data_IF_909556416925
#
_entry.id   IF_909556416925
#
_cell.length_a   1.000
_cell.length_b   1.000
_cell.length_c   1.000
_cell.angle_alpha   90.00
_cell.angle_beta   90.00
_cell.angle_gamma   90.00
#
_symmetry.space_group_name_H-M   'P 1'
#
loop_
_entity.id
_entity.type
_entity.pdbx_description
1 polymer ?
#
# COMPACT_ATOMS: atom_id res chain seq x y z
N UNK A 1 -14.34 -18.25 34.00
CA UNK A 1 -14.20 -17.26 32.81
C UNK A 1 -15.02 -17.87 32.09
N UNK A 2 -15.64 -16.65 32.05
CA UNK A 2 -17.45 -16.53 30.77
C UNK A 2 -16.69 -17.48 29.19
N UNK A 3 -17.40 -18.75 28.94
CA UNK A 3 -17.35 -19.20 27.67
C UNK A 3 -16.80 -18.36 26.51
N UNK A 4 -17.73 -17.03 26.37
CA UNK A 4 -17.36 -15.68 25.71
C UNK A 4 -16.25 -15.30 25.94
N UNK A 5 -15.57 -15.53 26.84
CA UNK A 5 -13.98 -14.76 26.67
C UNK A 5 -13.63 -15.79 26.07
N UNK A 6 -13.64 -17.48 26.36
CA UNK A 6 -12.73 -18.16 25.81
C UNK A 6 -12.57 -18.33 23.95
N UNK A 7 -13.99 -17.99 23.77
CA UNK A 7 -14.54 -17.94 22.19
C UNK A 7 -13.27 -16.70 21.34
N UNK A 8 -13.37 -15.32 22.16
CA UNK A 8 -12.69 -14.64 21.80
C UNK A 8 -11.31 -14.54 21.40
N UNK A 9 -10.47 -15.28 22.55
CA UNK A 9 -9.06 -15.96 23.14
C UNK A 9 -8.96 -16.72 22.05
N UNK A 10 -9.75 -17.85 21.36
CA UNK A 10 -9.25 -18.70 20.41
C UNK A 10 -9.39 -18.29 19.06
N UNK A 11 -10.23 -17.30 18.76
CA UNK A 11 -10.11 -16.78 17.51
C UNK A 11 -8.93 -15.78 17.28
N UNK A 12 -8.42 -15.13 18.04
CA UNK A 12 -6.78 -14.59 18.18
C UNK A 12 -5.74 -15.92 17.87
N UNK A 13 -6.01 -16.71 18.08
CA UNK A 13 -4.91 -17.81 17.57
C UNK A 13 -4.74 -18.51 16.42
N UNK A 14 -5.68 -17.88 15.47
CA UNK A 14 -5.84 -18.39 13.87
C UNK A 14 -4.72 -17.17 13.17
N UNK A 15 -2.93 -17.62 13.62
CA UNK A 15 -1.88 -16.74 12.55
C UNK A 15 -1.98 -17.98 11.85
N UNK A 16 -2.77 -17.31 10.56
CA UNK A 16 -3.06 -17.80 8.92
C UNK A 16 -0.85 -18.01 8.89
N UNK A 17 -0.24 -18.85 8.75
CA UNK A 17 0.97 -18.52 8.07
C UNK A 17 1.43 -17.65 7.03
N UNK A 18 1.51 -16.15 7.55
CA UNK A 18 1.75 -15.07 6.63
C UNK A 18 2.89 -15.27 5.97
N UNK A 19 2.89 -16.11 4.76
CA UNK A 19 4.35 -16.47 3.89
C UNK A 19 4.33 -14.63 3.41
N UNK A 20 5.01 -13.86 3.85
CA UNK A 20 5.33 -12.60 3.30
C UNK A 20 5.02 -12.97 1.40
N UNK A 21 4.89 -13.12 1.05
CA UNK A 21 5.09 -12.87 -0.67
C UNK A 21 5.57 -11.17 -0.60
N UNK A 22 6.71 -11.14 -1.21
CA UNK A 22 7.55 -10.28 -1.33
C UNK A 22 6.99 -9.90 -2.81
N UNK A 23 6.12 -8.43 -2.54
CA UNK A 23 5.69 -8.19 -3.84
C UNK A 23 6.83 -8.36 -4.60
N UNK A 24 6.58 -9.06 -6.32
CA UNK A 24 7.48 -9.08 -7.00
C UNK A 24 7.46 -7.94 -8.10
N UNK A 25 7.44 -6.66 -7.46
CA UNK A 25 6.89 -5.70 -8.09
C UNK A 25 8.38 -4.92 -8.75
N UNK A 26 8.65 -5.20 -9.31
CA UNK A 26 9.91 -3.94 -10.03
C UNK A 26 9.18 -2.84 -10.40
N UNK A 27 8.15 -2.56 -10.50
CA UNK A 27 7.52 -1.35 -10.39
C UNK A 27 7.79 -0.32 -9.03
N UNK A 28 7.57 0.76 -8.71
CA UNK A 28 7.51 1.92 -7.49
C UNK A 28 6.20 1.59 -6.92
N UNK A 29 6.20 1.31 -5.51
CA UNK A 29 5.00 1.22 -4.34
C UNK A 29 4.60 2.95 -4.56
N UNK A 30 3.21 3.08 -5.50
CA UNK A 30 2.80 4.47 -5.70
C UNK A 30 2.20 4.71 -4.54
N UNK A 31 2.03 4.03 -3.32
CA UNK A 31 1.30 4.86 -2.04
C UNK A 31 2.49 5.64 -1.68
N UNK A 32 3.87 5.18 -1.65
CA UNK A 32 4.69 6.17 -0.96
C UNK A 32 5.43 7.12 -1.73
N UNK A 33 5.00 6.92 -3.02
CA UNK A 33 5.11 8.27 -3.97
C UNK A 33 4.12 9.72 -3.60
N UNK A 34 2.75 9.38 -3.58
CA UNK A 34 1.89 10.29 -3.43
C UNK A 34 1.86 11.18 -2.13
N UNK A 35 3.00 10.74 -1.25
CA UNK A 35 3.27 12.31 -0.19
C UNK A 35 2.37 12.45 0.53
N UNK A 36 1.74 12.42 1.57
CA UNK A 36 0.53 12.28 2.09
C UNK A 36 1.12 13.74 3.51
N UNK A 37 -0.01 14.58 3.41
CA UNK A 37 0.01 15.97 4.29
C UNK A 37 -0.45 15.52 5.39
N UNK A 38 0.56 15.83 6.74
CA UNK A 38 -0.45 15.54 7.85
C UNK A 38 -1.24 16.47 8.54
N UNK A 39 -2.97 15.93 8.28
CA UNK A 39 -4.00 16.72 9.06
C UNK A 39 -4.11 16.85 9.64
N UNK A 40 -4.57 17.56 10.28
CA UNK A 40 -5.52 17.97 11.87
C UNK A 40 -6.64 17.06 11.80
N UNK A 41 -6.95 16.95 13.37
CA UNK A 41 -7.79 16.31 14.15
C UNK A 41 -9.41 16.59 13.09
N UNK A 42 -9.79 15.44 12.69
CA UNK A 42 -11.31 15.74 12.09
C UNK A 42 -11.10 15.86 10.61
N UNK A 43 -9.99 16.40 10.13
CA UNK A 43 -9.85 16.64 8.81
C UNK A 43 -10.48 15.55 8.31
N UNK A 44 -11.01 15.39 6.66
CA UNK A 44 -11.23 14.72 5.41
C UNK A 44 -10.53 15.27 4.25
N UNK A 45 -9.94 14.28 3.63
CA UNK A 45 -9.33 14.38 2.45
C UNK A 45 -9.54 13.53 1.58
N UNK A 46 -9.51 14.28 -0.20
CA UNK A 46 -9.88 13.52 -1.09
C UNK A 46 -8.88 13.66 -2.12
N UNK A 47 -8.21 12.98 -2.89
CA UNK A 47 -6.92 13.30 -3.88
C UNK A 47 -7.35 12.35 -5.38
N UNK A 48 -7.20 13.05 -6.16
CA UNK A 48 -7.47 12.69 -7.17
C UNK A 48 -6.27 12.36 -8.24
N UNK A 49 -5.40 11.45 -7.88
CA UNK A 49 -3.91 11.44 -9.20
C UNK A 49 -4.13 10.47 -10.22
N UNK A 50 -3.38 10.74 -11.52
CA UNK A 50 -2.69 9.96 -12.60
C UNK A 50 -1.89 10.20 -12.38
N UNK A 51 -0.79 8.61 -12.33
CA UNK A 51 0.49 8.15 -12.38
C UNK A 51 0.98 8.07 -13.56
N UNK A 52 1.91 7.63 -14.09
CA UNK A 52 2.32 7.45 -15.19
C UNK A 52 4.02 6.95 -14.86
N UNK A 53 3.77 5.73 -14.91
CA UNK A 53 4.87 5.25 -15.08
C UNK A 53 5.66 4.37 -15.88
N UNK A 54 7.33 4.72 -16.16
CA UNK A 54 7.72 4.15 -17.81
C UNK A 54 8.94 3.24 -16.87
N UNK A 55 8.63 2.11 -17.01
CA UNK A 55 9.70 1.16 -16.38
C UNK A 55 10.61 0.38 -17.88
N UNK A 56 11.66 1.25 -17.59
CA UNK A 56 12.67 1.03 -18.47
C UNK A 56 14.08 0.46 -18.35
N UNK A 57 13.93 -0.09 -16.93
CA UNK A 57 15.33 -1.22 -16.55
C UNK A 57 14.50 -1.70 -15.42
N UNK A 58 15.39 -2.58 -15.20
CA UNK A 58 15.53 -3.66 -14.19
C UNK A 58 16.91 -3.73 -13.95
N UNK A 59 17.70 -3.88 -12.50
CA UNK A 59 18.11 -4.32 -11.42
C UNK A 59 18.33 -5.23 -10.97
N UNK A 60 19.31 -6.57 -10.89
CA UNK A 60 19.30 -7.91 -9.97
C UNK A 60 20.56 -7.35 -9.11
N UNK A 61 20.55 -6.64 -8.09
CA UNK A 61 21.56 -6.28 -7.14
C UNK A 61 22.53 -5.55 -7.89
N UNK A 62 23.79 -5.54 -8.47
CA UNK A 62 24.40 -4.77 -9.81
C UNK A 62 24.62 -4.49 -11.17
N UNK A 63 23.61 -5.83 -11.30
CA UNK A 63 23.76 -6.02 -12.35
C UNK A 63 22.09 -5.66 -13.19
N UNK A 64 22.57 -5.10 -14.20
CA UNK A 64 21.39 -4.71 -15.30
C UNK A 64 21.13 -5.96 -15.89
N UNK A 65 19.67 -6.53 -16.19
CA UNK A 65 19.43 -7.51 -16.49
C UNK A 65 18.65 -6.73 -17.84
N UNK A 66 19.29 -7.38 -18.86
CA UNK A 66 19.56 -6.73 -20.17
C UNK A 66 18.00 -7.46 -21.20
N UNK A 67 16.62 -7.45 -20.42
CA UNK A 67 16.11 -8.02 -21.37
C UNK A 67 14.82 -7.18 -21.43
N UNK A 68 14.10 -7.28 -22.84
CA UNK A 68 13.19 -6.57 -22.79
C UNK A 68 11.60 -6.63 -22.61
N UNK A 69 11.88 -8.14 -22.24
CA UNK A 69 10.41 -8.26 -21.38
C UNK A 69 9.78 -7.87 -20.42
N UNK A 70 10.70 -7.23 -19.35
CA UNK A 70 10.19 -6.13 -18.71
C UNK A 70 9.90 -4.71 -18.72
N UNK A 71 10.24 -4.34 -20.05
CA UNK A 71 9.57 -2.40 -20.35
C UNK A 71 7.82 -2.68 -20.31
N UNK A 72 7.76 -1.92 -19.25
CA UNK A 72 5.96 -1.62 -19.18
C UNK A 72 6.08 -0.01 -18.79
N UNK A 73 4.80 0.65 -20.12
CA UNK A 73 4.39 2.18 -19.40
C UNK A 73 3.02 1.15 -18.77
N UNK A 74 2.80 1.59 -17.56
CA UNK A 74 1.50 1.93 -16.64
C UNK A 74 0.95 3.08 -16.45
N UNK A 75 -0.42 3.74 -16.65
CA UNK A 75 -1.12 4.67 -16.30
C UNK A 75 -2.22 3.92 -15.62
N UNK A 76 -2.48 4.89 -14.16
CA UNK A 76 -3.17 4.54 -13.77
C UNK A 76 -3.72 5.80 -12.75
N UNK A 77 -4.83 5.80 -12.66
CA UNK A 77 -5.71 6.76 -11.69
C UNK A 77 -5.67 6.46 -10.55
N UNK A 78 -5.63 7.24 -9.45
CA UNK A 78 -5.58 6.81 -7.89
C UNK A 78 -6.53 7.96 -7.71
N UNK A 79 -7.86 7.54 -6.96
CA UNK A 79 -8.86 7.92 -5.93
C UNK A 79 -8.07 7.52 -4.26
N UNK A 80 -7.40 8.82 -3.93
CA UNK A 80 -7.33 8.80 -1.87
C UNK A 80 -8.33 9.06 -1.27
N UNK A 81 -8.58 8.96 -0.54
CA UNK A 81 -9.52 9.25 0.70
C UNK A 81 -9.18 9.18 2.15
N UNK A 82 -8.74 10.09 2.95
CA UNK A 82 -8.66 9.85 3.76
C UNK A 82 -8.92 10.86 5.07
N UNK A 83 -8.99 10.38 6.21
CA UNK A 83 -9.91 10.75 7.21
C UNK A 83 -8.92 10.91 8.59
N UNK A 84 -8.74 12.11 9.41
CA UNK A 84 -7.76 12.17 10.47
C UNK A 84 -8.28 11.85 11.96
N UNK A 85 -8.92 11.27 12.44
CA UNK A 85 -9.33 10.94 13.34
C UNK A 85 -8.67 11.33 14.64
N UNK A 86 -7.64 11.49 15.04
CA UNK A 86 -6.59 12.66 15.76
C UNK A 86 -5.22 13.20 14.98
N UNK A 87 -4.21 14.12 15.42
CA UNK A 87 -3.46 14.64 15.22
C UNK A 87 -2.29 13.46 14.58
N UNK A 88 -2.57 12.64 15.36
CA UNK A 88 -1.49 11.40 15.23
C UNK A 88 -2.18 9.92 14.70
N UNK A 89 -3.30 10.03 14.57
CA UNK A 89 -3.90 8.57 13.82
C UNK A 89 -5.02 9.00 12.42
N UNK A 90 -4.98 8.25 11.32
CA UNK A 90 -5.66 8.86 10.13
C UNK A 90 -5.96 7.34 9.86
N UNK A 91 -7.32 7.40 9.00
CA UNK A 91 -7.17 6.15 7.97
C UNK A 91 -7.51 6.77 6.75
N UNK A 92 -7.09 5.67 6.03
CA UNK A 92 -7.10 5.98 4.71
C UNK A 92 -7.35 5.16 3.68
N UNK A 93 -7.57 5.12 2.25
CA UNK A 93 -7.86 4.46 1.22
C UNK A 93 -7.64 4.64 0.13
N UNK A 94 -7.08 3.98 -0.58
CA UNK A 94 -6.33 4.01 -1.98
C UNK A 94 -6.94 3.23 -3.56
N UNK A 95 -7.72 3.63 -4.00
CA UNK A 95 -8.16 2.88 -5.43
C UNK A 95 -7.72 3.32 -6.24
N UNK A 96 -7.56 2.35 -7.32
CA UNK A 96 -7.13 2.50 -8.69
C UNK A 96 -7.62 1.77 -9.63
#
# INVERSE_FOLDING_TARGET
MKLKTFILFLSLFNTSIIIAQTCCSGGIPLSNNLGLATLEKGSFQIGLHYDYNNLNTLNSGTQKLNDDSRLRITHSILLNTGYSLTNNLSIEGLFT
#
